data_IF_127168028084
#
_entry.id   IF_127168028084
#
_cell.length_a   1.000
_cell.length_b   1.000
_cell.length_c   1.000
_cell.angle_alpha   90.00
_cell.angle_beta   90.00
_cell.angle_gamma   90.00
#
_symmetry.space_group_name_H-M   'P 1'
#
loop_
_entity.id
_entity.type
_entity.pdbx_description
1 polymer ?
#
# COMPACT_ATOMS: atom_id res chain seq x y z
N UNK A 1 -19.25 3.22 -13.71
CA UNK A 1 -17.86 3.86 -14.49
C UNK A 1 -16.82 4.54 -14.16
N UNK A 2 -17.01 4.77 -12.70
CA UNK A 2 -16.24 6.31 -12.36
C UNK A 2 -14.65 5.75 -11.63
N UNK A 3 -14.48 4.58 -11.79
CA UNK A 3 -13.80 3.82 -10.66
C UNK A 3 -12.41 3.81 -11.17
N UNK A 4 -11.87 3.99 -12.35
CA UNK A 4 -10.58 4.43 -12.83
C UNK A 4 -10.07 5.65 -12.89
N UNK A 5 -11.10 6.18 -13.22
CA UNK A 5 -11.11 7.85 -13.85
C UNK A 5 -10.43 8.78 -12.59
N UNK A 6 -10.95 8.38 -11.11
CA UNK A 6 -10.59 8.74 -9.64
C UNK A 6 -9.30 8.78 -9.55
N UNK A 7 -8.76 7.38 -9.54
CA UNK A 7 -7.58 6.62 -9.64
C UNK A 7 -6.27 7.38 -11.10
N UNK A 8 -6.74 8.01 -11.95
CA UNK A 8 -6.47 7.99 -13.31
C UNK A 8 -6.27 9.72 -12.97
N UNK A 9 -7.25 10.29 -12.27
CA UNK A 9 -7.31 11.97 -12.01
C UNK A 9 -6.14 12.20 -11.38
N UNK A 10 -6.11 11.14 -9.91
CA UNK A 10 -5.17 11.27 -8.93
C UNK A 10 -3.66 11.09 -9.42
N UNK A 11 -3.71 10.40 -10.31
CA UNK A 11 -2.41 9.77 -11.17
C UNK A 11 -1.69 10.63 -11.92
N UNK A 12 -2.57 12.01 -12.52
CA UNK A 12 -2.14 12.70 -13.56
C UNK A 12 -2.31 14.12 -13.02
N UNK A 13 -2.97 13.88 -11.52
CA UNK A 13 -3.07 15.88 -11.18
C UNK A 13 -1.41 16.14 -10.26
N UNK A 14 -0.54 14.71 -10.24
CA UNK A 14 0.61 15.06 -8.80
C UNK A 14 1.65 15.34 -9.05
N UNK A 15 2.41 15.84 -9.18
CA UNK A 15 4.13 15.89 -8.84
C UNK A 15 4.62 15.05 -7.84
N UNK A 16 4.07 13.61 -8.09
CA UNK A 16 4.96 13.04 -6.94
C UNK A 16 6.44 12.65 -7.65
N UNK A 17 7.34 13.03 -6.55
CA UNK A 17 8.77 12.68 -6.36
C UNK A 17 8.60 11.38 -6.01
N UNK A 18 10.31 10.96 -6.37
CA UNK A 18 11.13 9.65 -5.69
C UNK A 18 11.13 9.64 -4.05
N UNK A 19 10.61 9.09 -3.12
CA UNK A 19 10.53 9.63 -1.98
C UNK A 19 11.04 8.07 -1.18
N UNK A 20 11.35 8.06 0.03
CA UNK A 20 11.32 7.03 0.69
C UNK A 20 10.31 5.98 1.23
N UNK A 21 10.17 4.90 1.36
CA UNK A 21 9.28 4.25 1.28
C UNK A 21 8.07 4.54 2.42
N UNK A 22 9.18 4.38 3.87
CA UNK A 22 8.74 4.65 5.45
C UNK A 22 8.02 5.96 5.10
N UNK A 23 8.12 7.21 4.70
CA UNK A 23 7.72 8.11 4.96
C UNK A 23 6.52 8.13 4.01
N UNK A 24 5.84 7.52 2.53
CA UNK A 24 4.47 6.90 2.17
C UNK A 24 4.10 6.38 2.94
N UNK A 25 4.52 5.33 3.66
CA UNK A 25 3.24 4.71 4.47
C UNK A 25 3.02 5.40 6.00
N UNK A 26 3.93 5.78 6.27
CA UNK A 26 3.61 7.10 7.04
C UNK A 26 2.56 7.73 7.19
N UNK A 27 2.54 8.87 6.32
CA UNK A 27 2.03 9.76 5.67
C UNK A 27 0.22 9.01 5.53
N UNK A 28 0.52 7.87 4.49
CA UNK A 28 -0.69 7.15 4.26
C UNK A 28 -1.81 6.52 5.80
N UNK A 29 -1.17 6.48 6.64
CA UNK A 29 -1.63 6.19 8.08
C UNK A 29 -1.73 7.98 9.15
N UNK A 30 -1.46 8.53 9.07
CA UNK A 30 -1.55 10.00 9.63
C UNK A 30 -2.99 10.66 10.01
N UNK A 31 -3.70 10.22 9.23
CA UNK A 31 -5.19 10.19 9.90
C UNK A 31 -5.92 9.15 11.01
N UNK A 32 -4.89 8.18 11.51
CA UNK A 32 -5.44 7.31 12.39
C UNK A 32 -4.25 7.43 13.49
N UNK A 33 -5.01 6.15 15.07
CA UNK A 33 -3.82 6.32 15.80
C UNK A 33 -2.77 5.43 15.51
N UNK A 34 -1.59 6.15 15.93
CA UNK A 34 -0.29 5.27 15.75
C UNK A 34 0.28 4.25 15.96
N UNK A 35 -0.87 4.09 17.61
CA UNK A 35 -0.66 3.27 18.11
C UNK A 35 -1.13 1.79 17.92
N UNK A 36 -2.45 2.30 16.84
CA UNK A 36 -2.92 0.52 16.09
C UNK A 36 -1.76 0.24 15.08
N UNK A 37 -0.95 1.14 14.79
CA UNK A 37 0.40 0.55 13.54
C UNK A 37 1.39 0.03 14.07
N UNK A 38 1.96 -0.99 13.58
CA UNK A 38 3.07 -1.87 13.26
C UNK A 38 3.68 -2.27 12.13
N UNK A 39 4.76 -1.09 12.11
CA UNK A 39 5.22 -0.33 10.77
C UNK A 39 7.07 -0.95 10.65
N UNK A 40 7.24 -1.67 9.68
CA UNK A 40 8.82 -2.29 10.00
C UNK A 40 9.12 -2.73 7.83
N UNK A 41 10.15 -2.72 8.05
CA UNK A 41 11.32 -2.54 6.43
C UNK A 41 12.38 -1.44 6.21
N UNK A 42 13.13 -2.25 5.65
CA UNK A 42 14.05 -1.12 5.11
C UNK A 42 14.11 0.11 4.53
N UNK A 43 14.66 1.11 4.91
CA UNK A 43 14.73 2.19 4.34
C UNK A 43 14.95 2.56 2.87
N UNK A 44 14.09 2.42 2.00
CA UNK A 44 14.23 2.51 0.65
C UNK A 44 13.60 3.74 -0.41
N UNK A 45 14.45 3.92 -1.46
CA UNK A 45 13.85 5.11 -2.27
C UNK A 45 12.92 4.48 -3.39
N UNK A 46 11.45 4.66 -3.66
CA UNK A 46 10.83 4.02 -4.87
C UNK A 46 10.17 5.02 -5.85
N UNK A 47 10.33 5.00 -6.99
CA UNK A 47 10.00 5.72 -8.04
C UNK A 47 8.64 6.35 -7.96
N UNK A 48 8.42 7.77 -8.21
CA UNK A 48 7.45 8.25 -8.33
C UNK A 48 6.47 7.37 -8.78
N UNK A 49 6.16 6.69 -9.59
CA UNK A 49 4.77 5.63 -10.08
C UNK A 49 4.15 4.83 -9.20
N UNK A 50 5.07 4.23 -8.30
CA UNK A 50 5.53 2.75 -6.99
C UNK A 50 4.80 4.13 -5.93
N UNK A 51 5.30 5.40 -6.00
CA UNK A 51 4.81 6.16 -4.79
C UNK A 51 3.45 6.27 -4.50
N UNK A 52 3.07 6.67 -5.47
CA UNK A 52 1.39 7.26 -5.47
C UNK A 52 0.32 5.93 -5.83
N UNK A 53 0.91 5.19 -6.65
CA UNK A 53 0.36 3.61 -6.65
C UNK A 53 0.15 3.04 -4.75
N UNK A 54 1.02 2.98 -4.41
CA UNK A 54 1.13 2.30 -2.55
C UNK A 54 0.49 3.23 -1.93
N UNK A 55 0.40 4.46 -1.81
CA UNK A 55 -0.21 5.77 -1.10
C UNK A 55 -1.45 5.59 -1.29
N UNK A 56 -2.05 4.96 -2.61
CA UNK A 56 -3.38 4.76 -2.71
C UNK A 56 -3.85 3.81 -2.22
N UNK A 57 -2.88 2.89 -3.00
CA UNK A 57 -3.61 0.69 -2.26
C UNK A 57 -3.45 1.42 -0.68
N UNK A 58 -2.86 1.76 0.18
CA UNK A 58 -2.45 1.82 1.52
C UNK A 58 -3.48 2.61 1.92
N UNK A 59 -3.88 4.02 1.62
CA UNK A 59 -5.03 4.55 2.12
C UNK A 59 -6.55 3.72 1.77
N UNK A 60 -7.06 2.80 0.70
CA UNK A 60 -7.64 1.91 0.72
C UNK A 60 -7.86 0.98 1.85
N UNK A 61 -6.91 0.24 1.87
CA UNK A 61 -6.63 -0.79 3.08
C UNK A 61 -6.80 -0.10 4.49
N UNK A 62 -6.42 0.92 4.66
CA UNK A 62 -6.64 2.03 5.84
C UNK A 62 -7.79 2.40 6.00
N UNK A 63 -8.68 2.70 4.94
CA UNK A 63 -10.20 2.85 4.77
C UNK A 63 -11.08 1.88 5.11
N UNK A 64 -10.79 0.55 4.28
CA UNK A 64 -11.66 -0.92 4.65
C UNK A 64 -10.97 -1.30 5.71
N UNK A 65 -10.60 -1.41 6.66
CA UNK A 65 -9.87 -1.27 8.11
C UNK A 65 -10.17 -0.62 8.83
N UNK A 66 -11.09 0.81 8.60
CA UNK A 66 -11.28 1.92 9.64
C UNK A 66 -13.41 1.54 9.69
N UNK A 67 -13.68 1.19 8.33
CA UNK A 67 -14.65 0.34 8.42
C UNK A 67 -15.27 -0.28 8.92
N UNK A 68 -14.12 -1.73 8.60
CA UNK A 68 -14.84 -2.96 8.66
C UNK A 68 -14.18 -4.17 9.78
N UNK A 69 -13.01 -3.25 9.46
CA UNK A 69 -12.23 -4.30 10.04
C UNK A 69 -11.15 -3.64 11.46
N UNK A 70 -9.56 -3.67 11.69
CA UNK A 70 -8.71 -3.77 12.69
C UNK A 70 -9.07 -2.77 13.26
N UNK A 71 -9.35 -1.12 12.01
CA UNK A 71 -8.94 0.14 12.61
C UNK A 71 -10.61 0.87 13.20
N UNK A 72 -11.54 -0.21 13.20
CA UNK A 72 -13.08 -0.02 13.81
C UNK A 72 -13.23 0.10 14.87
N UNK A 73 -12.28 -0.75 15.73
CA UNK A 73 -12.32 -0.86 16.97
C UNK A 73 -10.76 -0.19 17.75
N UNK A 74 -10.74 -0.08 19.33
CA UNK A 74 -9.31 0.53 19.75
C UNK A 74 -8.58 -0.80 19.89
N UNK A 75 -9.08 -2.11 20.32
CA UNK A 75 -8.30 -3.45 20.25
C UNK A 75 -7.15 -3.65 19.10
N UNK A 76 -7.86 -3.32 17.86
CA UNK A 76 -7.73 -3.62 16.68
C UNK A 76 -5.93 -2.99 16.68
N UNK A 77 -4.97 -4.20 15.86
CA UNK A 77 -4.17 -3.68 15.13
C UNK A 77 -4.12 -3.79 13.73
N UNK A 78 -3.12 -3.36 12.91
CA UNK A 78 -2.82 -3.22 11.52
C UNK A 78 -0.79 -3.41 11.51
N UNK A 79 -0.80 -4.59 10.90
CA UNK A 79 0.95 -4.70 10.57
C UNK A 79 1.17 -4.50 9.06
N UNK A 80 1.88 -3.45 9.11
CA UNK A 80 2.60 -2.91 7.54
C UNK A 80 4.10 -3.43 7.57
N UNK A 81 4.37 -4.16 6.65
CA UNK A 81 6.01 -5.15 6.51
C UNK A 81 6.19 -5.12 5.03
N UNK A 82 7.69 -4.42 4.71
CA UNK A 82 7.94 -4.71 3.33
C UNK A 82 9.30 -5.45 3.36
N UNK A 83 9.82 -5.77 2.39
CA UNK A 83 11.09 -6.38 2.44
C UNK A 83 11.62 -6.61 0.65
N UNK A 84 13.34 -6.31 0.35
CA UNK A 84 13.43 -6.32 -0.78
C UNK A 84 14.04 -7.40 -1.00
N UNK A 85 13.98 -8.16 -2.14
CA UNK A 85 15.26 -9.55 -2.67
C UNK A 85 16.37 -8.71 -2.74
N UNK A 86 17.70 -9.72 -2.33
CA UNK A 86 18.67 -9.46 -2.13
C UNK A 86 19.36 -9.16 -3.21
N UNK A 87 18.77 -9.32 -4.42
CA UNK A 87 19.17 -8.33 -5.77
C UNK A 87 18.98 -7.00 -6.02
N UNK A 88 17.74 -6.52 -4.87
CA UNK A 88 17.27 -5.44 -4.78
C UNK A 88 15.94 -5.22 -6.06
N UNK A 89 15.57 -6.20 -6.35
CA UNK A 89 14.92 -5.92 -8.01
C UNK A 89 13.23 -6.10 -7.64
N UNK A 90 13.13 -6.33 -6.47
CA UNK A 90 11.66 -7.30 -6.33
C UNK A 90 11.38 -6.40 -4.62
N UNK A 91 10.42 -5.83 -4.88
CA UNK A 91 9.42 -5.20 -3.25
C UNK A 91 8.33 -6.19 -2.67
N UNK A 92 8.53 -6.94 -1.88
CA UNK A 92 7.12 -7.44 -1.31
C UNK A 92 6.46 -6.50 -0.15
N UNK A 93 5.31 -6.54 0.21
CA UNK A 93 4.39 -5.70 0.73
C UNK A 93 3.48 -6.49 1.59
N UNK A 94 3.56 -6.39 2.72
CA UNK A 94 2.74 -7.33 3.97
C UNK A 94 1.72 -6.75 4.73
N UNK A 95 0.64 -6.02 4.30
CA UNK A 95 -0.75 -5.58 4.96
C UNK A 95 -1.59 -7.01 6.32
N UNK A 96 -1.41 -6.72 7.70
CA UNK A 96 -2.05 -7.91 8.03
C UNK A 96 -2.76 -7.27 9.32
N UNK A 97 -4.25 -7.13 9.31
CA UNK A 97 -4.95 -7.14 10.38
C UNK A 97 -5.00 -8.37 11.64
N UNK A 98 -5.46 -7.81 12.59
CA UNK A 98 -5.89 -8.66 13.71
C UNK A 98 -6.38 -7.44 14.67
N UNK A 99 -6.92 -8.43 16.10
CA UNK A 99 -8.01 -8.20 17.02
C UNK A 99 -8.67 -6.76 16.30
N UNK A 100 -9.21 -7.11 15.56
CA UNK A 100 -10.59 -6.23 14.69
C UNK A 100 -11.96 -7.57 14.98
N UNK A 101 -12.82 -6.95 14.35
CA UNK A 101 -13.95 -7.78 13.86
C UNK A 101 -13.84 -8.76 13.39
N UNK A 102 -14.66 -9.95 13.58
CA UNK A 102 -14.66 -11.06 12.75
C UNK A 102 -14.66 -10.22 11.05
N UNK A 103 -14.21 -11.23 10.02
CA UNK A 103 -13.98 -10.71 8.90
C UNK A 103 -14.99 -12.12 8.11
N UNK A 104 -15.93 -11.35 7.57
CA UNK A 104 -17.04 -11.79 6.37
C UNK A 104 -16.56 -11.71 5.12
N UNK A 105 -16.18 -12.69 4.19
CA UNK A 105 -15.39 -12.73 3.10
C UNK A 105 -16.37 -11.90 2.13
N UNK A 106 -16.12 -11.02 1.46
CA UNK A 106 -17.16 -10.07 0.71
C UNK A 106 -17.59 -11.19 -0.74
N UNK A 107 -19.59 -11.24 -0.91
CA UNK A 107 -19.42 -11.91 -1.82
C UNK A 107 -19.27 -11.50 -3.35
N UNK A 108 -18.61 -10.54 -3.65
CA UNK A 108 -18.28 -9.75 -4.90
C UNK A 108 -17.32 -9.15 -4.15
N UNK A 109 -16.36 -8.97 -5.36
CA UNK A 109 -15.03 -8.28 -5.36
C UNK A 109 -15.58 -6.75 -5.27
N UNK A 110 -15.01 -5.52 -4.34
CA UNK A 110 -15.78 -4.54 -3.95
C UNK A 110 -14.74 -3.23 -4.75
N UNK A 111 -15.14 -2.58 -4.65
CA UNK A 111 -14.65 -1.18 -5.41
C UNK A 111 -12.90 -1.02 -4.86
N UNK A 112 -12.71 -1.26 -3.55
CA UNK A 112 -11.34 -1.08 -3.04
C UNK A 112 -10.35 -2.68 -3.39
N UNK A 113 -11.64 -3.94 -3.24
CA UNK A 113 -10.31 -4.32 -3.93
C UNK A 113 -9.37 -4.83 -5.70
N UNK A 114 -10.67 -4.43 -6.47
CA UNK A 114 -10.78 -4.20 -7.67
C UNK A 114 -9.47 -3.00 -7.92
N UNK A 115 -9.69 -1.21 -7.37
CA UNK A 115 -8.47 -0.58 -7.32
C UNK A 115 -7.30 -1.32 -6.87
N UNK A 116 -7.32 -1.75 -5.70
CA UNK A 116 -6.01 -2.90 -5.45
C UNK A 116 -5.16 -3.74 -6.54
N UNK A 117 -6.01 -4.35 -7.27
CA UNK A 117 -5.50 -5.08 -8.36
C UNK A 117 -5.27 -4.40 -9.43
N UNK A 118 -5.73 -3.43 -9.64
CA UNK A 118 -5.62 -2.58 -11.13
C UNK A 118 -4.12 -2.06 -10.62
N UNK A 119 -4.21 -0.75 -9.59
CA UNK A 119 -2.90 -0.73 -9.16
C UNK A 119 -2.23 -1.28 -8.93
N UNK A 120 -1.98 -2.61 -8.15
CA UNK A 120 -0.58 -3.37 -8.73
C UNK A 120 -0.04 -3.81 -10.12
N UNK A 121 -1.02 -4.36 -10.89
CA UNK A 121 -0.60 -5.03 -12.23
C UNK A 121 -0.55 -3.35 -12.88
N UNK A 122 -0.98 -2.49 -12.87
CA UNK A 122 -1.37 -1.77 -13.99
C UNK A 122 0.12 -0.70 -14.12
N UNK A 123 0.58 0.06 -12.04
CA UNK A 123 1.19 0.83 -11.79
C UNK A 123 2.44 -0.11 -11.40
N UNK A 124 2.22 -0.65 -10.12
CA UNK A 124 3.89 -1.67 -9.86
C UNK A 124 4.35 -2.81 -10.77
N UNK A 125 3.65 -2.54 -11.99
CA UNK A 125 4.01 -4.07 -12.93
C UNK A 125 4.03 -5.49 -12.12
N UNK A 126 3.31 -5.39 -11.32
CA UNK A 126 2.92 -6.86 -10.12
C UNK A 126 2.34 -7.12 -9.70
N UNK A 127 1.72 -7.81 -8.60
CA UNK A 127 0.37 -8.34 -8.29
C UNK A 127 0.06 -8.06 -6.87
N UNK A 128 -1.55 -7.85 -6.03
CA UNK A 128 -2.00 -8.26 -5.09
C UNK A 128 -2.47 -9.63 -4.95
N UNK A 129 -2.59 -9.95 -3.84
CA UNK A 129 -3.09 -11.31 -3.31
C UNK A 129 -3.58 -10.54 -1.76
N UNK A 130 -5.09 -10.49 -1.61
CA UNK A 130 -5.76 -10.04 -0.93
C UNK A 130 -6.76 -11.33 -0.53
N UNK A 131 -6.93 -11.99 1.10
CA UNK A 131 -7.33 -12.89 1.86
C UNK A 131 -8.37 -12.19 3.01
N UNK A 132 -9.08 -12.92 3.19
CA UNK A 132 -10.09 -12.60 4.15
C UNK A 132 -10.42 -13.84 4.94
N UNK A 133 -9.58 -13.77 6.15
CA UNK A 133 -9.05 -14.46 7.19
C UNK A 133 -10.32 -14.23 8.58
N UNK A 134 -11.04 -15.13 9.23
CA UNK A 134 -12.07 -14.74 9.97
C UNK A 134 -11.29 -13.88 10.93
N UNK A 135 -9.88 -13.98 11.63
CA UNK A 135 -9.30 -13.15 11.90
C UNK A 135 -8.57 -11.63 11.97
N UNK A 136 -8.57 -11.71 10.62
CA UNK A 136 -8.09 -10.50 9.75
C UNK A 136 -8.05 -10.16 8.28
N UNK A 137 -7.63 -9.24 7.69
CA UNK A 137 -7.64 -9.09 5.90
C UNK A 137 -6.51 -8.80 5.88
N UNK A 138 -5.87 -9.78 5.16
CA UNK A 138 -4.35 -10.07 4.70
C UNK A 138 -4.05 -9.61 3.44
N UNK A 139 -3.38 -8.76 2.82
CA UNK A 139 -2.27 -8.19 1.46
C UNK A 139 -1.64 -8.87 1.84
N UNK A 140 -1.22 -8.81 0.45
CA UNK A 140 0.40 -9.04 -0.40
C UNK A 140 0.70 -8.58 -1.32
N UNK A 141 1.38 -7.56 -1.53
CA UNK A 141 2.04 -7.13 -2.93
C UNK A 141 3.19 -7.37 -3.83
N UNK A 142 3.52 -7.96 -4.27
CA UNK A 142 5.12 -8.19 -5.12
C UNK A 142 4.86 -7.44 -6.43
N UNK A 143 6.14 -6.88 -6.50
CA UNK A 143 6.52 -5.47 -7.42
C UNK A 143 7.65 -5.73 -7.59
N UNK A 144 8.45 -5.42 -8.82
CA UNK A 144 9.44 -5.28 -9.17
C UNK A 144 9.65 -3.70 -9.27
N UNK A 145 11.36 -3.74 -8.85
CA UNK A 145 12.08 -2.83 -8.62
C UNK A 145 12.53 -2.61 -9.53
N UNK A 146 12.91 -1.63 -10.36
CA UNK A 146 13.86 -1.21 -11.04
C UNK A 146 15.18 -1.14 -10.57
N UNK A 147 16.61 -2.04 -10.37
CA UNK A 147 17.40 -2.19 -9.77
C UNK A 147 17.87 -0.83 -11.00
N UNK A 148 17.98 0.36 -11.46
CA UNK A 148 18.73 1.25 -11.77
C UNK A 148 18.04 2.55 -10.84
N UNK A 149 17.51 3.08 -10.01
CA UNK A 149 17.16 3.93 -8.86
C UNK A 149 18.75 3.50 -7.75
N UNK A 150 19.73 4.31 -8.15
CA UNK A 150 20.80 4.18 -7.76
C UNK A 150 20.85 5.59 -7.15
N UNK A 151 21.11 6.08 -5.78
CA UNK A 151 21.09 7.41 -5.44
C UNK A 151 21.88 8.71 -6.51
N UNK A 152 22.01 8.74 -7.44
CA UNK A 152 22.48 9.48 -7.82
C UNK A 152 21.62 10.92 -8.82
N UNK A 153 20.13 10.33 -9.05
CA UNK A 153 19.41 11.27 -9.66
C UNK A 153 18.89 12.30 -9.17
N UNK A 154 19.34 12.69 -7.51
CA UNK A 154 18.79 14.25 -6.96
C UNK A 154 20.12 15.28 -7.47
N UNK A 155 21.11 15.10 -8.28
CA UNK A 155 21.84 16.01 -8.46
C UNK A 155 22.27 16.73 -9.23
N UNK A 156 21.10 16.28 -10.25
CA UNK A 156 21.35 17.34 -11.68
C UNK A 156 19.87 18.33 -12.04
N UNK A 157 19.31 18.98 -11.27
CA UNK A 157 18.88 20.33 -11.40
C UNK A 157 18.92 21.26 -10.49
N UNK A 158 20.10 21.57 -10.35
CA UNK A 158 20.59 23.22 -9.88
C UNK A 158 21.37 23.66 -10.95
#
# INVERSE_FOLDING_TARGET
>A
LQSLARAHDLLARGNWEAARLPNVVSEAFSAYPSEQFIISGPDIDVPPKTVLAMALILHELATNAAKYGALSVGSGKVGVSWDVTASGDQLTIAWRETGGPQVNPPGRNGFGSRLIHALSAGQLGGKAELAYDVDGVHCTIVAPLDSGWSEHDHQSRL
#
